data_IF_294821004118
#
_entry.id   IF_294821004118
#
_cell.length_a   1.000
_cell.length_b   1.000
_cell.length_c   1.000
_cell.angle_alpha   90.00
_cell.angle_beta   90.00
_cell.angle_gamma   90.00
#
_symmetry.space_group_name_H-M   'P 1'
#
loop_
_entity.id
_entity.type
_entity.pdbx_description
1 polymer ?
#
# COMPACT_ATOMS: atom_id res chain seq x y z
N UNK A 1 -7.24 5.98 -1.53
CA UNK A 1 -5.76 5.20 -2.09
C UNK A 1 -4.85 6.24 -2.67
N UNK A 2 -3.50 6.29 -2.34
CA UNK A 2 -2.19 6.77 -2.62
C UNK A 2 -0.88 6.11 -2.37
N UNK A 3 -0.22 6.32 -3.33
CA UNK A 3 1.03 5.70 -3.01
C UNK A 3 2.51 6.86 -2.58
N UNK A 4 2.97 6.73 -1.66
CA UNK A 4 3.62 7.14 -0.55
C UNK A 4 5.67 6.62 -1.25
N UNK A 5 6.67 7.74 -1.17
CA UNK A 5 7.88 7.42 -0.78
C UNK A 5 8.73 7.65 0.43
N UNK A 6 9.55 6.56 0.87
CA UNK A 6 10.49 7.00 1.95
C UNK A 6 11.59 6.12 2.16
N UNK A 7 12.07 6.08 2.97
CA UNK A 7 13.71 5.61 2.96
C UNK A 7 13.99 5.28 4.59
N UNK A 8 14.69 4.24 4.59
CA UNK A 8 15.18 3.35 6.06
C UNK A 8 16.19 4.82 6.33
N UNK A 9 16.68 4.74 7.82
CA UNK A 9 17.63 4.89 8.38
C UNK A 9 18.89 4.61 7.22
N UNK A 10 19.48 4.06 6.60
CA UNK A 10 20.24 3.28 6.01
C UNK A 10 20.38 4.03 4.35
N UNK A 11 19.36 5.06 4.18
CA UNK A 11 19.04 5.29 3.11
C UNK A 11 18.10 4.33 1.68
N UNK A 12 17.85 3.40 2.33
CA UNK A 12 17.27 2.29 1.16
C UNK A 12 15.61 2.87 1.26
N UNK A 13 15.95 3.08 0.03
CA UNK A 13 14.34 3.46 -0.28
C UNK A 13 13.45 2.23 -0.23
N UNK A 14 11.98 2.59 0.00
CA UNK A 14 10.88 1.88 -0.25
C UNK A 14 9.33 2.81 0.02
N UNK A 15 8.41 1.93 -0.75
CA UNK A 15 7.09 2.83 -1.21
C UNK A 15 6.02 2.15 -0.66
N UNK A 16 4.64 2.34 -0.30
CA UNK A 16 3.80 2.33 0.44
C UNK A 16 2.47 2.55 -0.64
N UNK A 17 1.52 1.38 -0.46
CA UNK A 17 0.25 1.67 -1.42
C UNK A 17 -0.65 1.90 0.06
N UNK A 18 -1.16 2.50 0.33
CA UNK A 18 -2.21 3.32 1.15
C UNK A 18 -3.39 3.11 0.85
N UNK A 19 -4.44 2.05 1.32
CA UNK A 19 -5.82 1.89 1.18
C UNK A 19 -6.63 2.32 2.15
N UNK A 20 -7.13 3.63 1.82
CA UNK A 20 -8.09 4.45 3.42
C UNK A 20 -9.88 4.47 2.70
N UNK A 21 -10.42 3.46 3.26
CA UNK A 21 -12.13 3.81 3.59
C UNK A 21 -12.33 5.46 3.44
N UNK A 22 -12.66 6.14 2.67
CA UNK A 22 -13.35 7.45 3.14
C UNK A 22 -14.45 7.93 3.69
N UNK A 23 -15.23 6.74 4.01
CA UNK A 23 -16.35 6.84 4.51
C UNK A 23 -16.10 6.78 6.08
N UNK A 24 -15.30 5.93 6.60
CA UNK A 24 -15.02 5.14 8.29
C UNK A 24 -13.53 5.63 8.24
N UNK A 25 -12.90 6.06 7.29
CA UNK A 25 -11.24 6.73 7.18
C UNK A 25 -10.36 5.42 7.92
N UNK A 26 -11.11 4.24 7.67
CA UNK A 26 -10.40 2.71 8.37
C UNK A 26 -9.35 2.82 7.07
N UNK A 27 -8.04 2.16 7.74
CA UNK A 27 -7.07 1.86 6.90
C UNK A 27 -7.45 0.55 6.25
N UNK A 28 -7.85 -0.14 5.24
CA UNK A 28 -8.17 -1.36 4.56
C UNK A 28 -7.00 -2.26 4.10
N UNK A 29 -5.84 -1.51 3.78
CA UNK A 29 -4.71 -2.06 3.79
C UNK A 29 -3.30 -1.02 3.70
N UNK A 30 -2.37 -1.54 3.93
CA UNK A 30 -1.16 -1.02 3.53
C UNK A 30 0.27 -1.95 3.18
N UNK A 31 0.27 -1.79 2.01
CA UNK A 31 1.07 -3.02 1.26
C UNK A 31 2.55 -2.22 1.29
N UNK A 32 4.11 -2.36 1.33
CA UNK A 32 4.79 -2.53 1.55
C UNK A 32 6.05 -3.07 0.90
N UNK A 33 6.61 -2.51 -0.12
CA UNK A 33 7.92 -2.63 -0.87
C UNK A 33 8.64 -2.19 -1.42
N UNK A 34 9.65 -2.30 -2.03
CA UNK A 34 10.84 -1.24 -2.62
C UNK A 34 10.56 -1.30 -4.32
N UNK A 35 9.64 -1.78 -4.74
CA UNK A 35 8.73 -1.45 -5.93
C UNK A 35 7.28 -1.84 -5.20
N UNK A 36 6.48 -1.37 -6.00
CA UNK A 36 4.99 -1.49 -6.00
C UNK A 36 4.38 -1.40 -7.45
N UNK A 37 4.61 -2.89 -8.09
CA UNK A 37 4.07 -3.24 -9.56
C UNK A 37 2.48 -3.40 -9.75
N UNK A 38 1.96 -3.60 -11.03
CA UNK A 38 0.38 -3.48 -10.75
C UNK A 38 -0.25 -4.90 -10.21
N UNK A 39 0.86 -6.10 -10.62
CA UNK A 39 0.15 -7.32 -9.42
C UNK A 39 0.20 -7.39 -8.37
N UNK A 40 0.93 -6.05 -7.67
CA UNK A 40 1.13 -6.74 -6.19
C UNK A 40 -0.42 -5.40 -5.96
N UNK A 41 -0.18 -4.50 -6.35
CA UNK A 41 -2.12 -3.64 -6.21
C UNK A 41 -2.95 -4.46 -6.73
N UNK A 42 -2.83 -5.04 -7.41
CA UNK A 42 -3.95 -5.92 -7.89
C UNK A 42 -4.30 -7.00 -6.60
N UNK A 43 -3.16 -7.99 -6.13
CA UNK A 43 -3.47 -9.20 -5.11
C UNK A 43 -3.81 -8.32 -4.02
N UNK A 44 -3.83 -6.85 -3.73
CA UNK A 44 -3.52 -6.09 -2.20
C UNK A 44 -5.26 -5.93 -2.61
N UNK A 45 -5.87 -5.43 -3.28
CA UNK A 45 -7.21 -5.29 -3.77
C UNK A 45 -8.36 -6.28 -3.99
N UNK A 46 -7.72 -7.84 -4.38
CA UNK A 46 -8.01 -8.81 -4.07
C UNK A 46 -8.36 -9.04 -2.46
N UNK A 47 -7.26 -9.13 -1.71
CA UNK A 47 -7.52 -9.64 -0.68
C UNK A 47 -8.48 -8.48 0.08
N UNK A 48 -8.53 -7.60 -0.17
CA UNK A 48 -9.59 -6.25 0.36
C UNK A 48 -10.69 -7.09 -0.09
N UNK A 49 -11.72 -7.07 -0.98
CA UNK A 49 -12.68 -7.60 -1.27
C UNK A 49 -12.91 -8.64 -0.74
N UNK A 50 -12.21 -9.83 -0.38
CA UNK A 50 -12.19 -11.02 -0.16
C UNK A 50 -12.43 -11.05 1.83
N UNK A 51 -12.62 -10.08 2.36
CA UNK A 51 -13.16 -9.83 3.35
C UNK A 51 -14.30 -9.65 3.70
#
# INVERSE_FOLDING_TARGET
>A
MDFMSDSLVNGRKFRTLNVIDDCSREALAIEIDTSISAKRVIRTLEQIIAW
#
